data_IF_824640827069
#
_entry.id   IF_824640827069
#
_cell.length_a   1.000
_cell.length_b   1.000
_cell.length_c   1.000
_cell.angle_alpha   90.00
_cell.angle_beta   90.00
_cell.angle_gamma   90.00
#
_symmetry.space_group_name_H-M   'P 1'
#
loop_
_entity.id
_entity.type
_entity.pdbx_description
1 polymer ?
#
# COMPACT_ATOMS: atom_id res chain seq x y z
N UNK A 1 -8.77 15.88 -18.60
CA UNK A 1 -8.18 14.59 -18.93
C UNK A 1 -8.23 13.89 -17.37
N UNK A 2 -8.30 12.26 -17.90
CA UNK A 2 -8.16 11.75 -16.79
C UNK A 2 -7.16 11.16 -16.61
N UNK A 3 -6.25 11.37 -15.25
CA UNK A 3 -5.29 10.37 -15.07
C UNK A 3 -5.17 9.31 -14.03
N UNK A 4 -4.57 8.18 -14.25
CA UNK A 4 -5.03 6.81 -13.84
C UNK A 4 -3.49 6.42 -13.44
N UNK A 5 -3.55 5.98 -12.18
CA UNK A 5 -2.03 5.57 -11.57
C UNK A 5 -2.17 4.17 -11.64
N UNK A 6 -0.84 3.40 -12.16
CA UNK A 6 -0.62 2.65 -11.82
C UNK A 6 0.64 1.51 -10.77
N UNK A 7 0.30 0.88 -10.04
CA UNK A 7 1.14 0.28 -9.33
C UNK A 7 1.96 -1.24 -9.84
N UNK A 8 3.23 -1.22 -10.18
CA UNK A 8 3.91 -2.37 -10.26
C UNK A 8 4.93 -2.69 -9.68
N UNK A 9 4.87 -3.59 -8.94
CA UNK A 9 5.71 -4.44 -7.89
C UNK A 9 7.22 -5.05 -8.16
N UNK A 10 7.38 -5.33 -9.59
CA UNK A 10 8.71 -6.23 -9.52
C UNK A 10 9.70 -5.13 -10.20
N UNK A 11 10.16 -5.22 -9.69
CA UNK A 11 11.58 -4.80 -10.11
C UNK A 11 12.24 -5.03 -11.55
N UNK A 12 12.12 -4.52 -12.34
CA UNK A 12 12.50 -4.59 -14.16
C UNK A 12 11.69 -3.63 -14.87
N UNK A 13 11.87 -3.58 -15.87
CA UNK A 13 11.43 -3.86 -17.26
C UNK A 13 10.13 -3.80 -17.41
N UNK A 14 9.36 -2.59 -17.76
CA UNK A 14 7.55 -2.79 -18.33
C UNK A 14 7.81 -4.32 -19.05
N UNK A 15 6.60 -4.50 -19.32
CA UNK A 15 6.11 -5.45 -20.21
C UNK A 15 5.92 -5.02 -21.93
N UNK A 16 6.84 -5.86 -22.63
CA UNK A 16 7.34 -5.31 -24.19
C UNK A 16 5.38 -4.69 -24.87
N UNK A 17 5.76 -3.54 -25.11
CA UNK A 17 4.69 -2.90 -25.90
C UNK A 17 4.07 -2.49 -24.68
N UNK A 18 4.52 -2.13 -23.79
CA UNK A 18 3.76 -1.11 -22.41
C UNK A 18 4.45 0.87 -23.37
N UNK A 19 3.01 1.26 -23.26
CA UNK A 19 1.57 1.43 -22.65
C UNK A 19 1.09 0.90 -23.61
N UNK A 20 -0.24 0.34 -23.81
CA UNK A 20 -1.41 -0.49 -24.80
C UNK A 20 -1.63 0.90 -25.45
N UNK A 21 -1.88 1.11 -26.57
CA UNK A 21 -2.56 2.75 -27.59
C UNK A 21 -4.05 2.40 -27.17
N UNK A 22 -5.04 1.43 -26.27
CA UNK A 22 -6.00 1.20 -26.09
C UNK A 22 -6.57 0.46 -25.05
N UNK A 23 -7.43 0.97 -23.98
CA UNK A 23 -7.47 0.60 -23.02
C UNK A 23 -8.89 0.40 -22.67
N UNK A 24 -9.62 -0.81 -22.05
CA UNK A 24 -11.06 -1.27 -21.83
C UNK A 24 -11.28 -1.34 -20.56
N UNK A 25 -12.11 -0.27 -19.86
CA UNK A 25 -12.46 -0.40 -18.70
C UNK A 25 -14.08 -0.94 -18.80
N UNK A 26 -14.50 -2.06 -18.11
CA UNK A 26 -15.83 -2.36 -18.05
C UNK A 26 -16.14 -1.91 -19.98
N UNK A 27 -17.75 -0.81 -20.03
CA UNK A 27 -17.97 -1.13 -20.97
C UNK A 27 -17.29 0.14 -21.99
N UNK A 28 -16.54 0.93 -21.80
CA UNK A 28 -15.67 2.27 -21.96
C UNK A 28 -14.16 1.61 -22.39
N UNK A 29 -14.18 2.31 -23.50
CA UNK A 29 -12.78 2.10 -24.89
C UNK A 29 -12.11 3.53 -24.15
N UNK A 30 -10.79 3.69 -24.05
CA UNK A 30 -10.17 4.92 -24.17
C UNK A 30 -8.76 5.23 -24.72
N UNK A 31 -8.40 5.42 -25.35
CA UNK A 31 -6.74 5.98 -25.80
C UNK A 31 -6.34 6.55 -24.77
N UNK A 32 -5.08 5.63 -24.94
CA UNK A 32 -3.74 6.29 -24.17
C UNK A 32 -3.13 7.24 -24.58
N UNK A 33 -3.19 8.56 -24.18
CA UNK A 33 -2.76 9.75 -24.79
C UNK A 33 -1.38 10.02 -24.40
N UNK A 34 -1.02 9.56 -23.27
CA UNK A 34 0.53 9.68 -22.46
C UNK A 34 0.77 8.61 -21.82
N UNK A 35 2.07 8.42 -20.98
CA UNK A 35 2.43 7.50 -19.70
C UNK A 35 3.72 8.31 -19.26
N UNK A 36 3.96 7.99 -17.96
CA UNK A 36 5.08 8.38 -17.33
C UNK A 36 5.60 7.49 -16.53
N UNK A 37 6.55 7.32 -15.98
CA UNK A 37 6.90 6.29 -15.63
C UNK A 37 8.16 6.74 -13.88
N UNK A 38 7.76 6.40 -13.12
CA UNK A 38 8.87 6.95 -11.76
C UNK A 38 9.07 5.78 -10.89
N UNK A 39 10.20 5.23 -11.09
CA UNK A 39 10.72 4.08 -10.91
C UNK A 39 10.95 3.97 -9.21
N UNK A 40 10.34 3.02 -8.43
CA UNK A 40 10.85 2.96 -6.91
C UNK A 40 11.32 1.87 -6.84
N UNK A 41 12.49 1.36 -7.05
CA UNK A 41 13.14 0.32 -7.06
C UNK A 41 13.28 -0.28 -5.12
N UNK A 42 12.80 -1.64 -4.86
CA UNK A 42 13.23 -2.04 -3.68
C UNK A 42 14.52 -1.65 -3.03
N UNK A 43 15.19 -2.04 -3.99
CA UNK A 43 16.40 -1.06 -3.06
C UNK A 43 17.02 0.24 -2.78
N UNK A 44 15.63 1.29 -3.16
CA UNK A 44 15.89 2.64 -2.63
C UNK A 44 14.82 2.41 -1.78
N UNK A 45 13.40 2.00 -1.41
CA UNK A 45 12.72 1.53 -0.81
C UNK A 45 13.15 1.50 0.90
N UNK A 46 14.16 -0.06 0.37
CA UNK A 46 14.95 -0.05 1.07
C UNK A 46 15.92 0.58 2.15
N UNK A 47 16.49 1.21 1.74
CA UNK A 47 17.52 2.25 1.54
C UNK A 47 17.12 3.82 2.23
N UNK A 48 15.96 3.29 3.06
CA UNK A 48 14.71 5.06 2.87
C UNK A 48 15.31 5.51 4.50
N UNK A 49 15.88 4.37 5.40
CA UNK A 49 16.42 5.24 6.56
C UNK A 49 15.41 4.97 7.80
N UNK A 50 15.65 5.04 8.93
CA UNK A 50 14.66 4.72 9.91
C UNK A 50 13.90 5.54 10.10
N UNK A 51 12.45 5.12 10.15
CA UNK A 51 11.17 6.00 10.44
C UNK A 51 10.80 5.48 11.52
N UNK A 52 10.08 6.37 12.40
CA UNK A 52 9.53 6.36 13.85
C UNK A 52 8.02 6.87 13.75
N UNK A 53 7.50 7.32 12.72
CA UNK A 53 5.62 7.60 12.38
C UNK A 53 6.17 7.71 10.77
N UNK A 54 4.67 7.38 10.33
CA UNK A 54 4.13 8.13 8.92
C UNK A 54 2.77 8.19 8.91
N UNK A 55 2.49 8.87 8.00
CA UNK A 55 1.03 9.78 7.70
C UNK A 55 0.13 8.85 6.81
N UNK A 56 -0.71 8.01 6.20
CA UNK A 56 -1.12 7.33 5.39
C UNK A 56 -2.32 8.05 5.16
N UNK A 57 -2.87 8.56 3.93
CA UNK A 57 -3.74 8.97 3.47
C UNK A 57 -4.61 8.18 2.04
N UNK A 58 -5.69 7.52 3.16
CA UNK A 58 -6.19 6.59 2.10
C UNK A 58 -6.91 7.26 1.20
N UNK A 59 -6.90 7.08 -0.35
CA UNK A 59 -7.42 7.85 -1.30
C UNK A 59 -8.68 6.81 -1.66
N UNK A 60 -8.72 5.44 -1.59
CA UNK A 60 -9.76 4.80 -1.87
C UNK A 60 -9.78 3.79 -0.81
N UNK A 61 -11.05 3.14 -0.40
CA UNK A 61 -11.40 2.86 0.55
C UNK A 61 -10.83 1.77 0.75
N UNK A 62 -10.12 1.14 1.74
CA UNK A 62 -9.11 0.41 2.77
C UNK A 62 -10.10 -0.58 3.32
N UNK A 63 -9.43 -1.67 3.31
CA UNK A 63 -10.67 -2.70 4.34
C UNK A 63 -9.25 -4.30 4.32
N UNK A 64 -9.22 -4.86 5.25
CA UNK A 64 -8.94 -6.24 5.15
C UNK A 64 -9.94 -7.37 5.29
N UNK A 65 -9.78 -8.11 4.70
CA UNK A 65 -10.75 -9.43 4.97
C UNK A 65 -9.88 -10.46 5.33
N UNK A 66 -11.17 -11.40 6.70
CA UNK A 66 -10.31 -12.13 7.24
C UNK A 66 -11.09 -13.20 7.39
N UNK A 67 -11.39 -14.42 7.26
CA UNK A 67 -12.73 -15.41 7.55
C UNK A 67 -14.10 -15.25 7.26
N UNK A 68 -14.20 -14.52 6.34
CA UNK A 68 -15.65 -14.15 6.13
C UNK A 68 -16.38 -12.64 6.46
N UNK A 69 -15.19 -12.09 7.23
CA UNK A 69 -15.15 -10.81 8.25
C UNK A 69 -14.50 -10.06 6.99
N UNK A 70 -15.04 -8.34 6.88
CA UNK A 70 -14.04 -7.37 6.50
C UNK A 70 -14.01 -6.29 7.62
N UNK A 71 -12.72 -6.01 7.54
CA UNK A 71 -12.49 -4.74 8.82
C UNK A 71 -12.23 -3.30 7.96
N UNK A 72 -13.00 -2.86 7.89
CA UNK A 72 -12.84 -1.41 6.79
C UNK A 72 -12.36 -0.08 7.97
N UNK A 73 -10.66 -0.60 8.34
CA UNK A 73 -10.19 0.34 9.54
C UNK A 73 -8.68 0.27 8.83
N UNK A 74 -8.08 1.03 9.64
CA UNK A 74 -6.81 1.08 9.29
C UNK A 74 -5.83 0.38 10.28
N UNK A 75 -6.16 -0.99 10.19
CA UNK A 75 -5.42 -1.14 11.89
C UNK A 75 -3.60 -1.78 11.49
N UNK A 76 -2.74 -1.10 12.21
CA UNK A 76 -1.45 -1.26 12.20
C UNK A 76 -0.97 -2.33 11.68
N UNK A 77 -1.09 -4.09 12.64
CA UNK A 77 -0.66 -5.06 12.43
C UNK A 77 -1.02 -5.77 11.26
N UNK A 78 -2.38 -5.33 10.51
CA UNK A 78 -2.86 -5.76 9.46
C UNK A 78 -2.37 -5.48 7.91
N UNK A 79 -1.88 -3.86 8.26
CA UNK A 79 -1.39 -2.66 7.72
C UNK A 79 0.53 -3.89 7.46
N UNK A 80 0.76 -3.78 8.51
CA UNK A 80 2.36 -4.00 8.51
C UNK A 80 2.04 -5.70 7.73
N UNK A 81 1.53 -6.47 8.20
CA UNK A 81 1.86 -8.00 7.78
C UNK A 81 1.22 -7.70 5.85
N UNK A 82 0.68 -7.16 5.80
CA UNK A 82 -0.34 -6.81 4.20
C UNK A 82 1.02 -6.45 3.28
N UNK A 83 1.49 -5.59 3.43
CA UNK A 83 2.93 -5.00 3.05
C UNK A 83 4.09 -6.04 3.41
N UNK A 84 4.32 -6.86 4.42
CA UNK A 84 5.46 -7.95 4.15
C UNK A 84 4.80 -8.68 3.51
N UNK A 85 4.23 -8.98 3.19
CA UNK A 85 3.50 -10.75 2.70
C UNK A 85 3.99 -10.22 1.04
N UNK A 86 3.61 -8.90 0.84
CA UNK A 86 3.86 -8.62 -0.87
C UNK A 86 5.07 -8.21 -0.97
N UNK A 87 5.60 -7.48 0.10
CA UNK A 87 7.04 -7.15 0.14
C UNK A 87 7.80 -8.45 -0.43
N UNK A 88 7.67 -9.64 0.76
CA UNK A 88 8.59 -10.82 0.50
C UNK A 88 8.33 -11.65 -1.05
N UNK A 89 6.97 -11.26 -2.03
CA UNK A 89 6.82 -12.14 -2.80
C UNK A 89 7.48 -11.53 -4.11
N UNK A 90 7.29 -9.99 -3.89
CA UNK A 90 8.26 -9.44 -5.14
C UNK A 90 8.97 -8.77 -5.42
N UNK A 91 9.89 -8.18 -3.67
CA UNK A 91 11.12 -8.01 -3.25
C UNK A 91 12.35 -9.09 -3.82
N UNK A 92 13.66 -8.76 -4.25
CA UNK A 92 15.05 -9.13 -4.18
C UNK A 92 14.82 -10.07 -3.47
N UNK A 93 15.68 -11.44 -3.35
CA UNK A 93 16.06 -12.23 -2.32
C UNK A 93 16.96 -11.89 -1.23
N UNK A 94 17.49 -10.97 -1.77
CA UNK A 94 18.55 -10.16 -0.92
C UNK A 94 18.48 -9.06 0.18
N UNK A 95 17.13 -8.64 -0.35
CA UNK A 95 16.16 -7.89 0.69
C UNK A 95 14.84 -8.71 1.08
N UNK A 96 14.40 -9.44 1.12
CA UNK A 96 13.22 -10.33 2.00
C UNK A 96 13.44 -10.02 3.17
N UNK A 97 12.71 -9.36 3.63
CA UNK A 97 12.35 -9.19 5.71
C UNK A 97 11.94 -10.45 6.42
N UNK A 98 12.79 -11.00 7.34
CA UNK A 98 12.30 -12.12 8.08
C UNK A 98 11.19 -11.42 8.87
N UNK A 99 11.12 -12.95 9.18
CA UNK A 99 9.79 -12.56 9.99
C UNK A 99 9.38 -12.04 11.71
N UNK A 100 10.89 -12.13 12.50
CA UNK A 100 11.03 -11.79 13.45
C UNK A 100 11.14 -10.52 13.70
N UNK A 101 11.84 -9.64 13.13
CA UNK A 101 11.65 -8.68 12.68
C UNK A 101 9.90 -7.95 12.45
N UNK A 102 9.46 -8.34 11.44
CA UNK A 102 8.34 -7.99 11.03
C UNK A 102 7.19 -8.57 12.84
N UNK A 103 7.46 -9.27 13.09
CA UNK A 103 6.81 -9.47 14.38
C UNK A 103 6.69 -8.49 15.46
N UNK A 104 8.36 -8.29 15.70
CA UNK A 104 8.50 -7.08 16.61
C UNK A 104 8.17 -5.80 16.12
N UNK A 105 7.93 -5.57 14.94
CA UNK A 105 7.84 -4.90 14.19
C UNK A 105 5.70 -4.41 14.45
N UNK A 106 5.07 -5.58 14.25
CA UNK A 106 3.78 -5.51 14.68
C UNK A 106 3.49 -5.00 16.26
N UNK A 107 4.31 -5.72 16.82
CA UNK A 107 4.47 -5.43 18.59
C UNK A 107 4.77 -4.01 18.59
N UNK A 108 5.48 -3.28 18.05
CA UNK A 108 5.97 -2.07 18.69
C UNK A 108 5.00 -0.65 17.30
N UNK A 109 4.09 -1.20 16.53
CA UNK A 109 3.39 -0.13 15.64
C UNK A 109 1.77 0.34 16.51
N UNK A 110 1.76 1.23 16.31
CA UNK A 110 0.46 1.76 16.96
C UNK A 110 -0.40 2.56 15.91
N UNK A 111 -1.73 2.97 16.09
CA UNK A 111 -2.50 3.95 15.88
C UNK A 111 -2.44 5.00 16.13
N UNK A 112 -1.60 5.91 16.15
CA UNK A 112 -1.58 7.57 16.54
C UNK A 112 -2.37 8.06 16.79
N UNK A 113 -3.47 8.49 15.31
CA UNK A 113 -4.50 9.23 15.29
C UNK A 113 -4.71 8.67 14.08
N UNK A 114 -6.43 8.79 13.79
CA UNK A 114 -7.11 8.77 12.59
C UNK A 114 -8.44 9.44 12.63
N UNK A 115 -8.57 10.28 11.32
CA UNK A 115 -9.36 11.05 11.01
C UNK A 115 -9.84 10.32 9.46
N UNK A 116 -11.60 10.11 9.41
CA UNK A 116 -12.15 9.67 8.03
C UNK A 116 -13.27 8.67 8.94
N UNK A 117 -13.87 7.79 7.58
CA UNK A 117 -14.84 7.22 8.42
C UNK A 117 -14.87 6.15 6.83
N UNK A 118 -15.68 4.93 7.51
CA UNK A 118 -15.92 3.86 5.94
C UNK A 118 -16.87 4.89 5.60
N UNK A 119 -16.51 4.03 4.14
CA UNK A 119 -17.51 4.73 2.74
C UNK A 119 -17.30 3.22 2.00
N UNK A 120 -18.84 2.96 1.48
CA UNK A 120 -19.45 1.90 0.58
C UNK A 120 -19.24 2.61 -0.74
N UNK A 121 -18.66 0.87 -1.05
CA UNK A 121 -18.58 2.21 -2.77
C UNK A 121 -18.93 0.08 -4.03
N UNK A 122 -19.56 0.40 -4.86
CA UNK A 122 -19.81 -0.90 -5.18
C UNK A 122 -18.12 -1.23 -6.03
N UNK A 123 -18.48 -2.84 -5.96
CA UNK A 123 -17.60 -3.86 -6.59
C UNK A 123 -18.10 -3.82 -7.40
N UNK A 124 -19.55 -4.61 -7.63
CA UNK A 124 -19.99 -4.98 -9.09
C UNK A 124 -21.04 -4.72 -8.90
N UNK A 125 -22.26 -4.35 -9.95
CA UNK A 125 -23.44 -4.36 -9.60
C UNK A 125 -24.50 -4.69 -8.79
N UNK A 126 -24.36 -5.98 -8.41
CA UNK A 126 -24.94 -6.83 -7.25
C UNK A 126 -23.92 -6.22 -5.66
N UNK A 127 -22.62 -6.52 -5.82
CA UNK A 127 -22.12 -6.04 -4.49
C UNK A 127 -21.50 -4.92 -3.79
N UNK A 128 -21.41 -4.36 -2.78
CA UNK A 128 -21.23 -2.89 -2.28
C UNK A 128 -20.01 -3.67 -1.30
N UNK A 129 -18.62 -3.22 -1.63
CA UNK A 129 -17.45 -3.25 -0.88
C UNK A 129 -17.78 -2.08 0.91
N UNK A 130 -17.16 -2.18 1.78
CA UNK A 130 -17.12 -0.80 3.19
C UNK A 130 -15.23 -0.85 3.22
N UNK A 131 -15.20 0.35 2.84
CA UNK A 131 -13.50 0.42 3.56
C UNK A 131 -13.45 1.87 4.08
N UNK A 132 -12.04 1.90 4.69
CA UNK A 132 -11.77 3.25 5.07
C UNK A 132 -11.58 4.06 4.07
N UNK A 133 -11.70 5.60 4.03
CA UNK A 133 -11.17 6.48 3.55
C UNK A 133 -11.16 7.71 4.81
N UNK A 134 -9.48 8.24 4.21
CA UNK A 134 -9.26 9.58 5.35
C UNK A 134 -7.95 9.45 5.54
N UNK A 135 -7.26 9.22 6.96
CA UNK A 135 -5.68 9.73 7.30
C UNK A 135 -5.93 9.01 8.48
N UNK A 136 -4.84 8.40 8.33
CA UNK A 136 -4.38 7.56 9.54
C UNK A 136 -2.92 8.00 9.71
N UNK A 137 -2.66 7.92 10.83
CA UNK A 137 -0.90 8.15 11.37
C UNK A 137 -0.68 7.03 12.39
N UNK A 138 0.46 6.36 11.98
CA UNK A 138 0.81 5.05 12.50
C UNK A 138 2.62 6.09 13.08
N UNK A 139 2.87 4.92 14.31
CA UNK A 139 3.92 5.57 15.21
C UNK A 139 4.48 4.43 15.42
N UNK A 140 5.78 4.17 15.49
CA UNK A 140 6.54 2.95 16.64
C UNK A 140 7.04 3.32 17.81
N UNK A 141 7.03 2.39 19.00
CA UNK A 141 6.89 2.47 20.37
C UNK A 141 8.80 3.29 19.96
N UNK A 142 9.53 4.16 20.79
CA UNK A 142 11.08 4.60 21.33
C UNK A 142 11.89 3.42 21.14
N UNK A 143 11.23 2.26 22.20
CA UNK A 143 11.82 0.92 22.16
C UNK A 143 11.93 0.31 20.98
N UNK A 144 11.69 0.40 20.12
CA UNK A 144 11.85 -0.47 18.55
C UNK A 144 12.95 -0.03 18.52
N UNK A 145 13.93 -1.04 17.94
CA UNK A 145 15.11 -1.49 17.32
C UNK A 145 15.57 -0.11 16.44
N UNK A 146 16.84 -0.13 15.71
CA UNK A 146 16.76 0.40 14.52
C UNK A 146 16.30 -0.07 13.17
N UNK A 147 16.38 -0.87 13.53
CA UNK A 147 16.31 -2.44 12.49
C UNK A 147 15.21 -2.36 11.92
N UNK A 148 13.75 -2.45 13.13
CA UNK A 148 12.14 -2.06 13.05
C UNK A 148 12.11 -0.81 12.18
N UNK A 149 12.71 0.21 12.59
CA UNK A 149 12.48 1.39 11.91
C UNK A 149 12.68 1.38 10.56
N UNK A 150 13.72 1.04 10.59
CA UNK A 150 14.33 1.04 8.92
C UNK A 150 13.33 0.02 7.95
N UNK A 151 12.80 -0.86 8.46
CA UNK A 151 11.94 -1.96 8.34
C UNK A 151 10.44 -1.32 7.96
N UNK A 152 10.25 -0.25 8.66
CA UNK A 152 9.24 0.46 8.72
C UNK A 152 8.85 1.37 7.76
N UNK A 153 9.74 2.08 7.64
CA UNK A 153 10.48 2.85 6.69
C UNK A 153 10.11 2.56 5.10
N UNK A 154 11.04 1.35 5.25
CA UNK A 154 10.99 0.75 3.57
C UNK A 154 9.22 -0.07 2.81
N UNK A 155 8.81 -0.40 4.61
CA UNK A 155 7.32 -1.08 4.20
C UNK A 155 6.30 0.21 3.99
N UNK A 156 6.51 1.44 4.83
CA UNK A 156 5.74 2.58 4.89
C UNK A 156 5.93 3.16 3.60
N UNK A 157 6.90 3.72 2.83
CA UNK A 157 7.12 4.02 1.16
C UNK A 157 6.44 2.55 0.22
N UNK A 158 6.37 1.47 0.22
CA UNK A 158 6.13 0.62 -0.86
C UNK A 158 4.89 0.29 -0.76
N UNK A 159 4.09 1.30 0.24
CA UNK A 159 2.46 1.27 0.74
C UNK A 159 1.88 2.25 -0.38
N UNK A 160 2.71 3.47 -0.89
CA UNK A 160 2.29 4.22 -2.03
C UNK A 160 2.28 3.77 -3.34
N UNK A 161 3.04 2.54 -3.40
CA UNK A 161 2.79 1.74 -4.64
C UNK A 161 1.73 0.44 -4.54
N UNK A 162 2.34 -0.64 -3.80
CA UNK A 162 1.07 -1.99 -3.50
C UNK A 162 -0.23 -1.60 -3.09
N UNK A 163 -0.30 -0.22 -2.66
CA UNK A 163 -1.83 0.04 -1.69
C UNK A 163 -1.61 -1.26 -0.62
N UNK A 164 -2.67 -1.12 0.55
CA UNK A 164 -3.13 -1.56 1.66
C UNK A 164 -4.12 -2.37 1.91
N UNK A 165 -4.51 -3.94 2.02
CA UNK A 165 -5.55 -4.36 2.35
C UNK A 165 -5.77 -5.18 1.33
N UNK A 166 -7.31 -5.56 1.02
CA UNK A 166 -7.69 -6.39 -0.18
C UNK A 166 -8.13 -5.58 -1.01
N UNK A 167 -8.20 -6.29 -2.32
CA UNK A 167 -8.47 -6.01 -3.70
C UNK A 167 -8.00 -4.66 -3.91
N UNK A 168 -6.70 -4.61 -3.83
CA UNK A 168 -5.57 -3.23 -4.43
C UNK A 168 -5.12 -3.42 -5.77
N UNK A 169 -5.83 -4.24 -6.66
CA UNK A 169 -5.56 -4.96 -7.88
C UNK A 169 -7.11 -4.50 -8.64
N UNK A 170 -8.10 -4.04 -8.14
CA UNK A 170 -9.05 -3.51 -8.52
C UNK A 170 -9.76 -2.05 -8.00
N UNK A 171 -8.51 -1.24 -7.50
CA UNK A 171 -8.13 0.03 -7.21
C UNK A 171 -9.15 0.59 -5.44
N UNK A 172 -8.83 -0.38 -5.17
CA UNK A 172 -8.62 -0.71 -3.50
C UNK A 172 -7.73 -0.40 -2.77
N UNK A 173 -7.43 0.18 -1.48
CA UNK A 173 -6.47 0.13 -0.58
C UNK A 173 -5.31 1.34 -0.95
N UNK A 174 -5.53 2.36 -2.22
CA UNK A 174 -5.04 3.19 -2.67
C UNK A 174 -4.66 4.30 -1.76
N UNK A 175 -3.03 4.67 -1.29
CA UNK A 175 -2.76 5.21 0.00
C UNK A 175 -1.32 6.26 -0.53
N UNK A 176 -2.05 7.35 -0.51
CA UNK A 176 -0.50 8.71 -0.25
C UNK A 176 0.12 8.57 0.95
N UNK A 177 1.80 8.30 0.98
CA UNK A 177 2.33 8.48 2.31
C UNK A 177 2.94 9.68 2.16
N UNK A 178 2.64 10.68 3.27
CA UNK A 178 3.23 11.89 3.74
C UNK A 178 4.61 11.87 4.46
N UNK A 179 5.21 13.04 3.97
CA UNK A 179 6.46 12.50 4.76
C UNK A 179 6.04 13.40 6.44
N UNK A 180 7.02 13.05 7.58
CA UNK A 180 6.64 13.26 8.87
C UNK A 180 6.77 14.63 8.73
N UNK A 181 5.69 15.19 9.66
CA UNK A 181 6.56 16.16 10.24
C UNK A 181 6.88 15.97 11.78
#
# INVERSE_FOLDING_TARGET
MTLWRLGWLRDGELPEGWPPRMVRFGPCELRVTGFDVDPWPFARLASAGPTRRVRLRMITPLFFSRSGRDLPLPEPVLIVRSLWTRWNIYAPAALAIDEGIVRELADAVFLDSVSGASRQVPLTEQVRQVGFVGSAELRLLKTASVTVADVFGALSRFAAIAGIGALTTHGFGAVEVGPTV
#
